data_IF_701121002350
#
_entry.id   IF_701121002350
#
_cell.length_a   1.000
_cell.length_b   1.000
_cell.length_c   1.000
_cell.angle_alpha   90.00
_cell.angle_beta   90.00
_cell.angle_gamma   90.00
#
_symmetry.space_group_name_H-M   'P 1'
#
loop_
_entity.id
_entity.type
_entity.pdbx_description
1 polymer ?
#
# COMPACT_ATOMS: atom_id res chain seq x y z
N UNK A 1 16.01 0.07 -5.05
CA UNK A 1 14.35 0.80 -4.92
C UNK A 1 14.70 0.05 -3.21
N UNK A 2 14.74 -0.09 -2.36
CA UNK A 2 14.17 -0.80 -1.51
C UNK A 2 14.33 -0.55 -0.18
N UNK A 3 15.63 0.50 0.18
CA UNK A 3 15.08 1.07 1.52
C UNK A 3 15.31 2.60 1.08
N UNK A 4 15.61 3.45 -0.45
CA UNK A 4 15.69 4.53 -0.69
C UNK A 4 14.33 4.24 -1.34
N UNK A 5 13.35 3.11 -1.09
CA UNK A 5 12.29 3.54 -2.15
C UNK A 5 10.84 3.07 -1.20
N UNK A 6 10.96 1.89 -0.32
CA UNK A 6 10.28 2.08 1.18
C UNK A 6 10.35 3.43 2.11
N UNK A 7 11.25 3.96 2.08
CA UNK A 7 11.16 5.38 2.44
C UNK A 7 11.08 6.49 1.29
N UNK A 8 11.58 5.96 0.16
CA UNK A 8 10.82 7.09 -0.85
C UNK A 8 9.50 6.74 -1.55
N UNK A 9 8.83 5.78 -0.98
CA UNK A 9 7.68 5.45 -1.40
C UNK A 9 6.51 5.61 -0.27
N UNK A 10 7.19 6.16 0.78
CA UNK A 10 6.75 6.75 1.95
C UNK A 10 6.32 8.27 1.61
N UNK A 11 7.52 9.01 0.78
CA UNK A 11 7.39 10.15 -0.17
C UNK A 11 7.07 9.95 -1.28
N UNK A 12 5.82 9.38 -1.88
CA UNK A 12 4.71 9.46 -3.07
C UNK A 12 3.73 10.77 -3.27
N UNK A 13 4.52 11.87 -3.82
CA UNK A 13 3.95 12.82 -4.48
C UNK A 13 2.44 12.42 -4.52
N UNK A 14 2.16 13.60 -3.65
CA UNK A 14 1.06 14.27 -3.82
C UNK A 14 -0.01 15.48 -4.59
N UNK A 15 0.80 15.10 -5.91
CA UNK A 15 0.56 16.49 -6.77
C UNK A 15 -1.07 16.54 -7.18
N UNK A 16 -1.43 15.66 -7.15
CA UNK A 16 -3.29 15.32 -7.52
C UNK A 16 -4.34 15.85 -6.51
N UNK A 17 -3.67 15.57 -4.85
CA UNK A 17 -4.35 16.06 -3.83
C UNK A 17 -4.58 17.43 -3.34
N UNK A 18 -3.64 18.38 -4.31
CA UNK A 18 -3.65 20.06 -3.38
C UNK A 18 -5.16 20.41 -3.59
N UNK A 19 -5.46 21.14 -2.46
CA UNK A 19 -6.75 21.82 -2.52
C UNK A 19 -6.86 23.88 -3.89
N UNK A 20 -7.40 23.39 -4.47
CA UNK A 20 -7.72 24.11 -5.97
C UNK A 20 -7.16 25.55 -5.89
N UNK A 21 -7.35 25.81 -4.19
CA UNK A 21 -8.30 27.48 -4.05
C UNK A 21 -6.86 28.01 -4.15
N UNK A 22 -5.82 28.17 -4.26
CA UNK A 22 -4.43 28.89 -4.08
C UNK A 22 -4.98 30.17 -5.06
N UNK A 23 -4.46 31.10 -4.55
CA UNK A 23 -4.50 32.47 -5.40
C UNK A 23 -3.26 32.68 -6.53
N UNK A 24 -3.24 33.24 -7.45
CA UNK A 24 -2.91 33.43 -9.12
C UNK A 24 -1.49 33.28 -8.69
N UNK A 25 -0.65 33.66 -8.29
CA UNK A 25 1.05 33.76 -8.15
C UNK A 25 1.62 32.73 -8.12
N UNK A 26 0.56 31.67 -7.79
CA UNK A 26 1.08 30.31 -7.16
C UNK A 26 1.44 29.49 -8.82
N UNK A 27 0.42 29.87 -9.48
CA UNK A 27 -0.06 28.75 -10.84
C UNK A 27 1.52 28.32 -11.35
N UNK A 28 2.29 29.07 -11.99
CA UNK A 28 3.59 29.15 -12.44
C UNK A 28 4.59 28.14 -12.00
N UNK A 29 4.70 27.87 -10.55
CA UNK A 29 5.36 26.70 -9.96
C UNK A 29 4.50 25.62 -9.84
N UNK A 30 3.32 25.90 -9.80
CA UNK A 30 2.26 24.09 -9.51
C UNK A 30 2.50 23.26 -10.79
N UNK A 31 2.54 24.05 -11.80
CA UNK A 31 2.45 23.10 -13.57
C UNK A 31 4.09 22.72 -13.55
N UNK A 32 5.01 23.28 -12.59
CA UNK A 32 6.18 22.34 -13.02
C UNK A 32 6.12 21.07 -11.77
N UNK A 33 5.76 20.94 -10.87
CA UNK A 33 5.45 19.73 -9.68
C UNK A 33 4.58 18.92 -10.14
N UNK A 34 3.88 19.26 -10.53
CA UNK A 34 2.45 18.64 -11.27
C UNK A 34 2.95 18.00 -12.99
N UNK A 35 3.67 18.45 -13.88
CA UNK A 35 4.46 17.87 -15.04
C UNK A 35 5.60 16.81 -14.46
N UNK A 36 6.78 16.91 -13.68
CA UNK A 36 7.50 16.39 -12.85
C UNK A 36 6.76 15.10 -12.82
N UNK A 37 5.52 14.79 -11.94
CA UNK A 37 4.47 13.92 -10.66
C UNK A 37 4.12 13.00 -11.82
N UNK A 38 3.76 13.94 -13.11
CA UNK A 38 3.11 13.02 -13.98
C UNK A 38 4.02 12.01 -14.81
N UNK A 39 5.13 12.87 -15.23
CA UNK A 39 6.51 11.88 -15.61
C UNK A 39 6.75 10.92 -15.21
N UNK A 40 7.21 11.45 -13.46
CA UNK A 40 7.32 10.12 -12.56
C UNK A 40 6.35 8.47 -12.99
N UNK A 41 5.44 9.13 -12.51
CA UNK A 41 4.13 7.95 -12.39
C UNK A 41 3.98 7.57 -13.63
N UNK A 42 4.60 8.05 -15.24
CA UNK A 42 4.52 7.46 -16.28
C UNK A 42 5.56 6.52 -16.28
N UNK A 43 6.43 6.97 -15.86
CA UNK A 43 7.81 5.91 -16.09
C UNK A 43 7.87 4.91 -14.82
N UNK A 44 6.73 5.48 -13.93
CA UNK A 44 6.63 4.15 -13.04
C UNK A 44 5.48 3.13 -13.53
N UNK A 45 4.92 3.13 -13.94
CA UNK A 45 3.57 2.50 -15.04
C UNK A 45 4.74 1.91 -15.77
N UNK A 46 5.68 1.90 -16.72
CA UNK A 46 6.79 1.57 -17.37
C UNK A 46 7.31 0.72 -17.08
N UNK A 47 7.56 0.51 -15.67
CA UNK A 47 8.55 -0.64 -15.03
C UNK A 47 8.39 -2.06 -15.32
N UNK A 48 6.99 -2.15 -15.59
CA UNK A 48 5.76 -3.61 -15.49
C UNK A 48 5.02 -3.53 -14.47
N UNK A 49 4.30 -4.92 -14.27
CA UNK A 49 3.28 -5.17 -13.53
C UNK A 49 3.78 -4.96 -11.78
N UNK A 50 3.30 -4.00 -11.42
CA UNK A 50 3.20 -3.65 -9.71
C UNK A 50 3.31 -4.80 -9.11
N UNK A 51 2.85 -5.73 -9.08
CA UNK A 51 2.70 -6.91 -8.22
C UNK A 51 4.05 -7.30 -8.24
N UNK A 52 5.13 -7.97 -9.21
CA UNK A 52 5.94 -8.37 -9.43
C UNK A 52 6.97 -7.49 -8.97
N UNK A 53 7.03 -6.21 -8.91
CA UNK A 53 8.56 -5.54 -7.75
C UNK A 53 7.69 -5.44 -6.83
N UNK A 54 6.60 -5.12 -6.40
CA UNK A 54 6.32 -6.14 -4.90
C UNK A 54 6.75 -6.92 -4.68
N UNK A 55 6.96 -8.00 -5.17
CA UNK A 55 7.73 -9.11 -4.37
C UNK A 55 8.73 -9.05 -4.24
N UNK A 56 9.11 -8.56 -5.17
CA UNK A 56 10.89 -7.89 -4.80
C UNK A 56 11.55 -7.50 -3.68
N UNK A 57 10.35 -6.40 -3.65
CA UNK A 57 10.49 -5.43 -2.56
C UNK A 57 10.51 -5.90 -1.83
N UNK A 58 8.80 -6.82 -0.97
CA UNK A 58 8.78 -7.51 0.05
C UNK A 58 9.67 -8.76 0.69
N UNK A 59 10.58 -8.98 -0.67
CA UNK A 59 12.08 -10.25 0.05
C UNK A 59 12.67 -9.50 0.47
N UNK A 60 13.09 -8.49 -0.06
CA UNK A 60 14.16 -7.62 0.58
C UNK A 60 14.04 -6.97 1.78
N UNK A 61 12.47 -6.36 2.25
CA UNK A 61 12.26 -6.23 3.22
C UNK A 61 12.48 -7.61 4.33
N UNK A 62 11.72 -8.28 4.08
CA UNK A 62 11.77 -9.54 4.98
C UNK A 62 13.13 -9.81 5.28
N UNK A 63 14.21 -9.71 4.55
CA UNK A 63 15.37 -10.56 4.42
C UNK A 63 16.20 -9.07 5.14
N UNK A 64 15.84 -8.04 5.24
CA UNK A 64 16.47 -7.45 6.72
C UNK A 64 15.71 -7.19 7.81
N UNK A 65 14.85 -7.62 8.33
CA UNK A 65 14.14 -7.98 9.49
C UNK A 65 14.92 -9.36 10.19
N UNK A 66 14.79 -10.29 8.75
CA UNK A 66 15.25 -11.17 9.24
C UNK A 66 16.99 -11.15 10.04
N UNK A 67 17.65 -10.87 8.94
CA UNK A 67 19.52 -10.34 9.43
C UNK A 67 19.58 -9.18 10.19
N UNK A 68 18.43 -8.20 10.39
CA UNK A 68 18.46 -7.33 11.99
C UNK A 68 18.21 -7.83 13.40
N UNK A 69 17.45 -9.33 13.06
CA UNK A 69 16.66 -10.06 14.19
C UNK A 69 15.92 -8.80 14.33
N UNK A 70 15.13 -8.34 13.57
CA UNK A 70 13.78 -7.38 14.05
C UNK A 70 12.80 -8.19 14.34
N UNK A 71 12.82 -8.76 15.43
CA UNK A 71 11.75 -9.79 15.34
C UNK A 71 10.65 -9.65 17.17
N UNK A 72 10.79 -8.24 17.55
CA UNK A 72 9.92 -7.63 18.68
C UNK A 72 8.38 -8.12 18.32
N UNK A 73 7.46 -7.36 18.70
CA UNK A 73 6.18 -7.31 18.44
C UNK A 73 5.85 -6.27 17.62
N UNK A 74 6.46 -4.73 18.41
CA UNK A 74 6.54 -3.41 17.13
C UNK A 74 6.99 -4.02 15.95
N UNK A 75 8.04 -4.45 15.63
CA UNK A 75 9.18 -4.95 14.44
C UNK A 75 7.88 -5.43 13.37
N UNK A 76 7.22 -6.68 14.03
CA UNK A 76 6.01 -7.38 13.50
C UNK A 76 5.00 -6.49 13.16
N UNK A 77 4.46 -5.99 13.67
CA UNK A 77 3.49 -5.07 13.15
C UNK A 77 3.93 -3.90 12.53
N UNK A 78 5.48 -3.38 12.59
CA UNK A 78 6.04 -2.35 11.42
C UNK A 78 6.53 -2.66 9.83
N UNK A 79 6.37 -4.36 10.21
CA UNK A 79 6.74 -5.51 9.10
C UNK A 79 5.48 -5.39 8.34
N UNK A 80 4.44 -5.82 9.11
CA UNK A 80 3.03 -5.78 8.68
C UNK A 80 2.31 -4.91 7.96
N UNK A 81 2.71 -3.92 8.14
CA UNK A 81 2.26 -2.40 8.25
C UNK A 81 2.91 -2.12 6.59
N UNK A 82 4.35 -2.32 6.77
CA UNK A 82 5.23 -2.11 5.31
C UNK A 82 4.43 -2.90 4.44
N UNK A 83 3.97 -4.19 4.51
CA UNK A 83 3.51 -5.09 3.15
C UNK A 83 2.21 -4.30 2.91
N UNK A 84 1.86 -3.83 3.44
CA UNK A 84 -0.47 -4.13 3.30
C UNK A 84 0.04 -2.84 2.93
N UNK A 85 0.63 -1.68 3.51
CA UNK A 85 0.82 -0.15 2.63
C UNK A 85 1.45 -0.52 1.03
N UNK A 86 2.55 -1.31 1.06
CA UNK A 86 3.19 -1.60 -0.67
C UNK A 86 2.38 -2.49 -1.44
N UNK A 87 1.53 -3.32 -0.79
CA UNK A 87 0.39 -3.72 -1.64
C UNK A 87 -0.97 -3.55 -2.72
N UNK A 88 -0.63 -1.92 -2.17
CA UNK A 88 -1.28 -0.76 -2.49
C UNK A 88 -0.18 -0.06 -3.51
N UNK A 89 -0.84 0.04 -4.71
CA UNK A 89 -0.55 0.91 -6.04
C UNK A 89 0.15 2.06 -5.27
N UNK A 90 1.40 2.47 -6.01
CA UNK A 90 2.45 3.70 -5.74
C UNK A 90 1.52 4.95 -5.82
N UNK A 91 0.36 5.02 -6.98
CA UNK A 91 -0.29 5.84 -7.50
C UNK A 91 -1.56 5.78 -6.63
N UNK A 92 -2.26 5.04 -6.16
CA UNK A 92 -3.38 5.22 -4.76
C UNK A 92 -3.14 5.66 -3.70
N UNK A 93 -2.37 6.97 -3.72
CA UNK A 93 -2.17 7.44 -2.47
C UNK A 93 -3.60 7.29 -1.05
N UNK A 94 -4.25 7.83 -1.76
CA UNK A 94 -5.80 7.68 -0.78
C UNK A 94 -5.53 6.22 -0.14
N UNK A 95 -5.42 5.16 -1.30
CA UNK A 95 -5.91 4.07 -0.90
C UNK A 95 -4.46 3.63 0.52
N UNK A 96 -3.19 4.31 0.16
CA UNK A 96 -2.04 3.76 0.66
C UNK A 96 -2.50 4.64 1.91
N UNK A 97 -3.00 5.66 2.62
CA UNK A 97 -2.97 6.53 3.44
C UNK A 97 -4.28 5.80 4.43
N UNK A 98 -5.37 5.72 3.44
CA UNK A 98 -6.40 4.87 4.92
C UNK A 98 -6.34 3.21 5.12
N UNK A 99 -5.12 2.70 4.10
CA UNK A 99 -4.75 1.23 4.76
C UNK A 99 -3.96 1.78 6.08
N UNK A 100 -2.64 2.62 6.10
CA UNK A 100 -2.13 2.66 6.96
C UNK A 100 -2.05 3.09 8.42
N UNK A 101 -3.70 4.35 8.57
CA UNK A 101 -4.63 4.96 8.90
C UNK A 101 -5.00 3.94 10.00
N UNK A 102 -5.99 2.84 8.75
CA UNK A 102 -6.50 2.01 9.73
C UNK A 102 -6.03 0.91 10.44
N UNK A 103 -4.46 0.27 9.92
CA UNK A 103 -3.93 -0.26 10.48
C UNK A 103 -3.12 0.31 11.77
N UNK A 104 -3.08 1.43 12.00
CA UNK A 104 -2.68 2.04 13.63
C UNK A 104 -4.01 2.58 13.86
N UNK A 105 -5.22 3.14 13.44
CA UNK A 105 -6.53 2.71 14.27
C UNK A 105 -6.84 1.26 14.71
N UNK A 106 -6.96 0.12 13.81
CA UNK A 106 -6.93 -1.33 14.53
C UNK A 106 -5.73 -1.18 15.70
N UNK A 107 -4.45 -1.08 15.44
CA UNK A 107 -3.41 -0.87 16.13
C UNK A 107 -3.55 -0.50 17.73
N UNK A 108 -3.52 1.04 17.83
CA UNK A 108 -3.79 1.55 18.59
C UNK A 108 -5.36 2.03 19.60
N UNK A 109 -6.46 1.36 18.90
CA UNK A 109 -7.58 0.93 19.32
C UNK A 109 -8.34 2.53 19.30
N UNK A 110 -7.88 2.74 18.36
CA UNK A 110 -8.54 4.57 17.80
C UNK A 110 -10.28 4.38 17.73
N UNK A 111 -10.05 5.56 18.37
CA UNK A 111 -12.08 6.34 18.37
C UNK A 111 -12.00 7.05 16.84
N UNK A 112 -13.11 7.34 16.59
CA UNK A 112 -13.51 8.46 15.26
C UNK A 112 -12.65 9.53 15.10
N UNK A 113 -12.54 10.40 16.39
CA UNK A 113 -11.76 12.10 16.65
C UNK A 113 -10.50 11.38 16.85
N UNK A 114 -9.61 10.54 17.08
CA UNK A 114 -8.27 10.00 17.60
C UNK A 114 -8.05 9.60 16.20
N UNK A 115 -8.75 8.76 15.45
CA UNK A 115 -8.79 8.43 12.99
C UNK A 115 -8.38 9.47 12.73
N UNK A 116 -9.27 10.17 13.05
CA UNK A 116 -9.56 11.88 11.81
C UNK A 116 -8.25 12.86 11.91
N UNK A 117 -8.41 13.10 13.77
CA UNK A 117 -7.13 13.77 14.53
C UNK A 117 -5.32 13.26 13.68
N UNK A 118 -5.34 11.50 13.61
CA UNK A 118 -3.83 10.80 12.81
C UNK A 118 -3.79 11.41 11.47
N UNK A 119 -5.24 11.19 11.00
CA UNK A 119 -5.14 11.41 9.11
C UNK A 119 -4.39 13.29 9.18
N UNK A 120 -4.94 13.65 9.91
CA UNK A 120 -4.76 14.98 9.62
C UNK A 120 -3.52 15.64 10.33
N UNK A 121 -3.01 15.07 10.78
CA UNK A 121 -1.30 15.27 11.76
C UNK A 121 -0.53 14.60 10.36
N UNK A 122 -0.99 13.49 9.76
CA UNK A 122 -0.55 12.80 8.57
C UNK A 122 0.22 13.79 7.48
N UNK A 123 -1.25 13.80 7.00
CA UNK A 123 -1.65 14.97 5.69
C UNK A 123 -0.76 15.74 5.91
N UNK A 124 -0.74 16.94 6.98
CA UNK A 124 -0.20 17.94 7.31
C UNK A 124 1.42 17.91 7.39
N UNK A 125 1.67 16.65 8.08
CA UNK A 125 3.53 16.22 7.60
C UNK A 125 3.77 15.83 6.68
N UNK A 126 3.17 15.22 5.62
CA UNK A 126 3.35 14.95 4.60
C UNK A 126 3.26 16.22 3.51
N UNK A 127 2.39 17.07 3.55
CA UNK A 127 2.22 17.60 2.74
C UNK A 127 3.30 18.63 3.20
N UNK A 128 4.00 18.95 4.25
CA UNK A 128 5.25 19.74 4.18
C UNK A 128 6.40 19.30 3.84
N UNK A 129 6.53 17.85 4.39
CA UNK A 129 7.69 17.28 3.26
C UNK A 129 7.76 17.41 1.82
N UNK A 130 6.61 17.57 0.92
CA UNK A 130 6.62 17.56 -0.01
C UNK A 130 6.44 18.70 -0.82
N UNK A 131 6.75 19.91 0.35
CA UNK A 131 6.34 21.46 -0.21
C UNK A 131 8.28 21.49 0.16
N UNK A 132 8.48 20.92 1.51
CA UNK A 132 9.93 21.48 1.42
C UNK A 132 11.21 20.70 0.56
N UNK A 133 10.74 19.82 0.29
CA UNK A 133 11.75 19.02 -0.61
C UNK A 133 11.50 17.71 -1.62
N UNK A 134 10.25 18.67 -2.12
CA UNK A 134 9.38 17.45 -3.72
C UNK A 134 10.33 17.49 -4.60
N UNK A 135 11.01 19.09 -5.31
CA UNK A 135 11.72 18.85 -6.18
C UNK A 135 13.07 18.22 -5.83
N UNK A 136 13.70 17.68 -4.81
CA UNK A 136 14.92 17.23 -4.81
C UNK A 136 14.42 15.85 -4.78
N UNK A 137 13.06 15.27 -4.41
CA UNK A 137 12.63 13.88 -4.41
C UNK A 137 12.26 13.53 -5.28
N UNK A 138 11.97 14.38 -6.33
CA UNK A 138 11.73 14.01 -7.93
C UNK A 138 12.96 13.67 -8.25
N UNK A 139 14.09 14.34 -8.18
CA UNK A 139 15.82 14.53 -8.77
C UNK A 139 15.84 12.98 -8.90
N UNK A 140 15.70 12.89 -7.42
CA UNK A 140 16.58 11.41 -7.36
C UNK A 140 15.85 10.17 -7.23
N UNK A 141 14.82 10.30 -7.11
CA UNK A 141 13.37 9.48 -7.61
C UNK A 141 13.72 9.14 -8.71
N UNK A 142 13.40 10.46 -10.12
CA UNK A 142 13.33 10.21 -11.36
C UNK A 142 14.87 9.13 -11.76
N UNK A 143 15.85 9.59 -10.92
CA UNK A 143 17.37 8.53 -11.45
C UNK A 143 17.28 7.33 -11.25
N UNK A 144 16.21 6.69 -10.15
CA UNK A 144 16.38 5.82 -9.34
C UNK A 144 15.59 4.88 -10.45
N UNK A 145 14.37 5.52 -10.87
CA UNK A 145 13.53 4.99 -12.05
C UNK A 145 14.02 4.65 -13.47
N UNK A 146 14.93 5.85 -13.70
CA UNK A 146 15.32 5.61 -15.08
C UNK A 146 16.52 4.82 -15.48
N UNK A 147 17.05 4.52 -14.31
CA UNK A 147 18.46 3.12 -13.84
C UNK A 147 18.28 2.20 -13.95
N UNK A 148 16.68 1.61 -13.54
CA UNK A 148 15.82 0.44 -13.38
C UNK A 148 15.30 0.28 -14.63
N UNK A 149 14.43 1.23 -15.11
CA UNK A 149 13.86 1.58 -16.58
C UNK A 149 14.82 0.80 -17.55
N UNK A 150 15.98 1.14 -17.75
CA UNK A 150 17.22 1.12 -17.79
C UNK A 150 17.79 -0.42 -17.87
N UNK A 151 17.68 -1.19 -17.10
CA UNK A 151 18.06 -2.50 -16.87
C UNK A 151 19.31 -2.17 -16.45
N UNK A 152 19.60 -1.69 -15.55
CA UNK A 152 21.13 -0.97 -15.25
C UNK A 152 21.25 -1.47 -13.45
N UNK A 153 22.34 -1.88 -12.96
CA UNK A 153 22.40 -2.18 -11.93
C UNK A 153 22.68 -1.03 -11.10
N UNK A 154 22.40 -0.40 -9.41
CA UNK A 154 22.87 0.18 -8.92
C UNK A 154 24.45 0.35 -9.07
N UNK A 155 25.35 1.32 -8.86
CA UNK A 155 26.55 1.52 -8.52
C UNK A 155 26.83 2.15 -6.96
N UNK A 156 27.71 2.07 -6.61
CA UNK A 156 28.31 2.13 -5.01
C UNK A 156 28.12 4.04 -4.96
N UNK A 157 28.60 4.28 -6.32
CA UNK A 157 28.55 5.96 -6.46
C UNK A 157 27.19 6.52 -6.82
N UNK A 158 26.24 5.79 -7.30
CA UNK A 158 24.89 6.36 -7.85
C UNK A 158 24.68 5.93 -6.94
N UNK A 159 24.90 5.50 -5.77
CA UNK A 159 23.65 5.08 -4.19
C UNK A 159 24.57 6.00 -3.57
N UNK A 160 25.75 6.71 -3.36
CA UNK A 160 26.50 7.54 -2.25
C UNK A 160 25.67 8.98 -2.64
N UNK A 161 25.52 9.38 -4.16
CA UNK A 161 25.09 10.74 -4.66
C UNK A 161 23.50 10.44 -3.96
N UNK A 162 22.51 9.64 -4.41
CA UNK A 162 21.43 9.50 -4.23
C UNK A 162 21.36 10.06 -2.20
N UNK A 163 22.04 9.18 -1.70
CA UNK A 163 21.96 9.09 -0.23
C UNK A 163 22.12 10.81 0.49
N UNK A 164 23.61 11.35 -0.07
CA UNK A 164 23.98 12.36 -0.39
C UNK A 164 22.75 13.29 0.05
N UNK A 165 22.06 13.50 -1.48
CA UNK A 165 20.66 14.41 -1.81
C UNK A 165 19.48 13.84 -0.83
N UNK A 166 19.46 12.93 -0.61
CA UNK A 166 18.04 12.43 0.36
C UNK A 166 18.17 12.42 1.97
N UNK A 167 19.57 12.78 2.35
CA UNK A 167 19.84 13.62 3.75
C UNK A 167 18.90 14.03 4.45
N UNK A 168 19.02 15.66 3.71
CA UNK A 168 18.31 16.80 4.17
C UNK A 168 16.51 16.24 4.80
N UNK A 169 16.07 14.92 3.37
CA UNK A 169 14.62 15.09 3.36
C UNK A 169 14.78 13.88 4.49
N UNK A 170 15.44 13.03 4.77
CA UNK A 170 15.57 11.87 5.75
C UNK A 170 15.29 12.21 6.97
N UNK A 171 16.31 13.39 7.58
CA UNK A 171 16.40 13.93 8.66
C UNK A 171 14.91 14.71 9.10
N UNK A 172 14.34 15.74 8.45
CA UNK A 172 13.83 16.48 8.70
C UNK A 172 12.24 15.40 8.69
N UNK A 173 12.01 14.47 7.88
CA UNK A 173 11.13 13.16 8.60
C UNK A 173 11.22 12.32 9.67
N UNK A 174 12.44 12.58 10.22
CA UNK A 174 12.63 11.41 11.24
C UNK A 174 12.22 12.57 12.64
N UNK A 175 12.40 13.97 12.21
CA UNK A 175 12.16 15.36 13.14
C UNK A 175 10.33 15.35 13.18
N UNK A 176 10.08 14.98 12.33
CA UNK A 176 8.69 15.46 11.94
C UNK A 176 7.58 14.24 12.36
N UNK A 177 8.46 12.81 12.42
CA UNK A 177 7.49 11.62 12.86
C UNK A 177 7.76 11.92 14.11
N UNK A 178 8.82 11.83 15.26
CA UNK A 178 8.82 12.23 16.68
C UNK A 178 7.79 13.41 17.17
N UNK A 179 8.15 14.35 16.33
CA UNK A 179 6.81 15.29 16.62
C UNK A 179 5.25 15.06 16.68
N UNK A 180 4.80 14.74 15.63
CA UNK A 180 3.46 13.72 15.19
C UNK A 180 3.39 12.74 16.44
N UNK A 181 4.21 12.12 16.97
CA UNK A 181 4.18 10.96 17.86
C UNK A 181 3.98 11.68 18.98
N UNK A 182 4.46 12.33 19.60
CA UNK A 182 4.50 13.31 20.70
C UNK A 182 3.15 13.99 20.60
N UNK A 183 2.85 15.06 19.90
CA UNK A 183 1.35 15.63 19.47
C UNK A 183 0.41 14.72 19.90
N UNK A 184 0.55 13.97 19.22
CA UNK A 184 -0.69 12.58 19.02
C UNK A 184 -0.62 12.06 20.53
N UNK A 185 0.48 11.40 21.34
CA UNK A 185 0.11 11.02 22.48
C UNK A 185 -0.17 11.77 23.45
N UNK A 186 -0.94 13.04 23.91
CA UNK A 186 -1.44 13.79 24.01
C UNK A 186 -3.35 13.67 24.13
N UNK A 187 -3.30 13.37 22.97
CA UNK A 187 -4.45 12.81 23.27
C UNK A 187 -5.28 11.49 23.07
N UNK A 188 -4.24 10.40 23.92
CA UNK A 188 -4.18 8.93 24.13
C UNK A 188 -4.53 8.50 25.11
N UNK A 189 -5.45 7.92 25.69
CA UNK A 189 -5.24 7.33 27.29
C UNK A 189 -3.98 6.73 27.19
N UNK A 190 -3.75 6.50 28.74
CA UNK A 190 -2.24 5.57 28.70
C UNK A 190 -1.63 4.18 28.74
N UNK A 191 -2.35 3.56 28.20
CA UNK A 191 -2.45 2.19 27.67
C UNK A 191 -2.42 2.45 26.06
N UNK A 192 -3.24 3.16 25.43
CA UNK A 192 -2.39 3.47 24.47
C UNK A 192 -1.05 4.32 24.01
N UNK A 193 -0.83 4.82 24.86
CA UNK A 193 0.27 6.04 24.79
C UNK A 193 1.84 5.11 24.64
N UNK A 194 1.35 4.26 25.82
CA UNK A 194 2.67 2.61 26.04
C UNK A 194 3.03 2.17 24.77
N UNK A 195 1.86 1.42 24.35
CA UNK A 195 2.09 1.00 23.08
C UNK A 195 2.41 1.90 21.70
N UNK A 196 2.34 3.34 21.70
CA UNK A 196 2.53 4.30 20.66
C UNK A 196 4.13 4.50 21.23
N UNK A 197 5.01 4.90 22.72
CA UNK A 197 6.07 4.75 23.12
C UNK A 197 6.83 3.57 22.82
N UNK A 198 6.18 2.30 22.94
CA UNK A 198 7.25 0.79 22.17
C UNK A 198 7.02 0.78 20.78
N UNK A 199 6.73 0.99 20.03
CA UNK A 199 6.38 1.09 18.73
C UNK A 199 7.22 2.27 18.44
N UNK A 200 7.24 3.54 18.85
CA UNK A 200 8.28 4.92 18.31
C UNK A 200 9.44 4.23 18.70
N UNK A 201 9.98 3.84 20.17
CA UNK A 201 11.04 2.80 20.63
C UNK A 201 11.80 2.29 19.26
N UNK A 202 10.82 1.51 19.06
CA UNK A 202 11.37 0.52 18.22
C UNK A 202 11.49 0.80 16.68
N UNK A 203 10.88 1.88 16.17
CA UNK A 203 11.00 2.82 14.75
C UNK A 203 12.13 3.45 15.23
N UNK A 204 12.93 4.23 16.19
CA UNK A 204 13.80 4.97 16.47
C UNK A 204 15.44 4.13 16.35
N UNK A 205 15.47 2.52 17.16
CA UNK A 205 16.07 1.30 16.54
C UNK A 205 16.36 1.16 15.19
N UNK A 206 15.20 1.18 14.40
CA UNK A 206 15.54 0.48 13.12
C UNK A 206 16.26 1.72 12.40
N UNK A 207 15.68 3.55 12.55
CA UNK A 207 15.68 4.69 12.20
C UNK A 207 17.61 4.53 12.39
N UNK A 208 17.54 4.18 13.89
CA UNK A 208 19.38 4.41 13.94
C UNK A 208 20.31 3.36 13.14
N UNK A 209 20.23 2.40 12.83
CA UNK A 209 20.60 1.79 12.07
C UNK A 209 20.16 1.96 10.22
N UNK A 210 19.03 2.58 10.17
CA UNK A 210 19.58 3.58 8.80
C UNK A 210 20.39 4.65 8.81
N UNK A 211 20.97 5.17 9.83
CA UNK A 211 21.51 6.74 10.03
C UNK A 211 23.10 5.81 9.62
N UNK A 212 23.50 4.93 9.78
CA UNK A 212 24.69 4.04 9.97
C UNK A 212 24.83 3.42 8.78
N UNK A 213 23.66 2.95 8.27
CA UNK A 213 24.00 2.84 6.72
C UNK A 213 24.29 3.96 5.80
N UNK A 214 23.54 4.87 6.17
CA UNK A 214 23.38 6.21 5.09
C UNK A 214 25.03 6.61 5.90
N UNK A 215 25.59 6.71 6.45
CA UNK A 215 26.82 6.90 6.31
C UNK A 215 28.14 6.17 5.74
N UNK A 216 27.51 4.91 5.48
CA UNK A 216 28.87 4.05 4.62
C UNK A 216 28.30 3.78 2.91
N UNK A 217 27.00 4.49 3.13
CA UNK A 217 26.78 4.89 1.78
C UNK A 217 26.90 5.96 1.09
N UNK A 218 26.77 6.93 1.62
CA UNK A 218 27.67 8.63 1.49
C UNK A 218 29.14 8.11 1.08
N UNK A 219 29.48 7.21 1.72
CA UNK A 219 31.12 7.20 1.34
C UNK A 219 31.43 6.32 0.04
N UNK A 220 30.27 6.16 -0.75
CA UNK A 220 30.46 4.49 -1.49
C UNK A 220 30.40 3.25 -1.38
N UNK A 221 30.11 2.98 0.11
CA UNK A 221 30.40 1.63 0.77
C UNK A 221 29.33 0.46 0.88
N UNK A 222 27.89 0.75 -0.34
CA UNK A 222 26.92 0.50 -0.32
C UNK A 222 27.29 -1.24 -1.23
N UNK A 223 26.72 -1.80 -0.86
CA UNK A 223 26.54 -3.34 -0.99
C UNK A 223 24.42 -3.29 -1.42
N UNK A 224 24.09 -4.45 -2.50
CA UNK A 224 23.00 -4.97 -2.82
C UNK A 224 22.73 -5.46 -1.57
N UNK A 225 23.23 -6.50 -0.61
CA UNK A 225 22.75 -6.91 0.89
C UNK A 225 22.24 -5.94 1.50
N UNK A 226 23.02 -4.57 1.42
CA UNK A 226 22.13 -3.41 2.53
C UNK A 226 20.98 -3.20 2.05
N UNK A 227 20.43 -3.19 0.77
CA UNK A 227 19.00 -3.04 0.78
C UNK A 227 18.14 -4.81 0.68
N UNK A 228 18.57 -5.73 0.49
CA UNK A 228 18.17 -7.01 0.70
C UNK A 228 17.95 -7.21 -1.05
N UNK A 229 18.77 -6.63 -1.72
CA UNK A 229 18.97 -7.05 -3.18
C UNK A 229 19.43 -7.64 -4.06
N UNK A 230 20.04 -8.70 -2.76
CA UNK A 230 21.36 -9.48 -3.67
C UNK A 230 20.53 -10.64 -4.06
N UNK A 231 19.06 -11.15 -4.32
CA UNK A 231 18.16 -11.65 -5.17
C UNK A 231 17.96 -11.01 -6.75
N UNK A 232 17.78 -9.69 -6.73
CA UNK A 232 17.25 -8.73 -7.77
C UNK A 232 18.23 -8.88 -9.03
N UNK A 233 17.28 -9.42 -10.22
CA UNK A 233 17.26 -9.77 -11.29
C UNK A 233 18.38 -8.71 -12.13
N UNK A 234 18.23 -7.35 -11.97
CA UNK A 234 18.92 -6.65 -12.82
C UNK A 234 20.34 -6.26 -11.91
N UNK A 235 20.51 -6.61 -10.69
CA UNK A 235 21.64 -6.19 -9.79
C UNK A 235 22.33 -7.38 -10.25
N UNK A 236 22.08 -8.70 -9.68
CA UNK A 236 22.79 -10.09 -10.65
C UNK A 236 22.72 -10.11 -12.07
N UNK A 237 22.21 -9.43 -13.00
CA UNK A 237 22.43 -9.28 -14.32
C UNK A 237 23.61 -8.23 -14.82
N UNK A 238 23.65 -6.88 -13.71
CA UNK A 238 25.13 -6.44 -14.04
C UNK A 238 26.37 -7.02 -13.15
N UNK A 239 26.17 -7.26 -12.05
CA UNK A 239 27.26 -7.97 -11.56
C UNK A 239 27.96 -9.18 -12.67
N UNK A 240 26.87 -10.27 -13.11
CA UNK A 240 27.47 -10.64 -14.43
C UNK A 240 28.12 -10.13 -15.41
N UNK A 241 27.52 -9.15 -15.54
CA UNK A 241 28.30 -8.32 -17.02
C UNK A 241 29.26 -8.10 -16.60
N UNK A 242 30.27 -7.51 -15.36
CA UNK A 242 30.84 -7.16 -15.05
C UNK A 242 32.19 -8.05 -14.46
N UNK A 243 31.08 -9.18 -14.37
CA UNK A 243 32.32 -10.40 -13.96
C UNK A 243 32.96 -11.44 -15.69
N UNK A 244 32.01 -10.96 -16.27
CA UNK A 244 32.29 -11.99 -17.82
C UNK A 244 33.58 -10.86 -18.97
N UNK A 245 34.19 -9.79 -17.75
CA UNK A 245 34.83 -9.08 -18.51
C UNK A 245 35.28 -8.14 -19.32
N UNK A 246 33.55 -7.77 -19.53
CA UNK A 246 32.96 -6.67 -20.11
C UNK A 246 33.16 -5.24 -19.36
N UNK A 247 34.94 -4.67 -19.62
CA UNK A 247 35.87 -3.97 -18.53
C UNK A 247 35.42 -2.72 -19.46
N UNK A 248 34.31 -2.21 -19.93
CA UNK A 248 33.86 -0.75 -20.23
C UNK A 248 33.97 -0.10 -18.59
N UNK A 249 35.63 0.15 -18.78
CA UNK A 249 36.35 1.17 -17.85
C UNK A 249 34.84 2.55 -17.59
N UNK A 250 34.61 2.87 -16.61
CA UNK A 250 33.56 4.10 -16.08
C UNK A 250 33.98 5.03 -17.17
N UNK A 251 33.65 4.90 -18.16
CA UNK A 251 32.66 5.79 -18.90
C UNK A 251 31.33 6.38 -18.60
N UNK A 252 31.85 7.13 -17.29
CA UNK A 252 30.26 8.01 -16.44
C UNK A 252 29.99 8.57 -17.63
N UNK A 253 28.39 7.85 -18.08
CA UNK A 253 27.42 8.77 -18.90
C UNK A 253 27.20 10.48 -18.03
N UNK A 254 28.02 11.39 -18.92
CA UNK A 254 27.98 12.49 -17.99
C UNK A 254 26.23 12.85 -18.04
N UNK A 255 25.63 12.27 -16.73
CA UNK A 255 24.41 12.77 -16.66
C UNK A 255 24.13 14.52 -16.11
N UNK A 256 24.52 14.86 -17.13
CA UNK A 256 24.56 16.45 -17.11
C UNK A 256 24.54 17.07 -18.37
N UNK A 257 24.93 16.21 -19.19
CA UNK A 257 24.56 16.77 -20.97
C UNK A 257 23.30 17.79 -20.88
N UNK A 258 23.30 19.07 -21.20
CA UNK A 258 22.07 19.90 -21.76
C UNK A 258 21.74 19.23 -23.06
N UNK A 259 20.21 19.55 -23.01
CA UNK A 259 19.95 19.21 -24.72
C UNK A 259 20.72 19.40 -25.80
N UNK A 260 20.99 19.05 -26.72
CA UNK A 260 21.53 19.68 -28.21
C UNK A 260 20.37 19.95 -28.98
N UNK A 261 20.57 21.39 -29.06
CA UNK A 261 19.52 22.30 -29.62
C UNK A 261 19.38 20.99 -31.00
N UNK A 262 17.91 20.98 -31.25
CA UNK A 262 17.74 20.73 -32.75
C UNK A 262 18.40 21.33 -33.67
N UNK A 263 19.15 20.93 -34.75
CA UNK A 263 19.66 21.76 -35.76
C UNK A 263 21.19 21.19 -36.11
N UNK A 264 21.76 20.57 -35.48
CA UNK A 264 23.68 20.55 -35.64
C UNK A 264 23.44 18.58 -36.17
N UNK A 265 23.60 18.50 -37.18
CA UNK A 265 23.99 17.43 -38.17
C UNK A 265 25.31 16.48 -38.04
N UNK A 266 25.28 15.31 -37.51
CA UNK A 266 26.36 14.73 -37.63
C UNK A 266 27.27 14.73 -38.82
N UNK A 267 28.70 14.72 -38.78
CA UNK A 267 29.61 14.67 -39.81
C UNK A 267 29.94 13.07 -40.45
N UNK A 268 29.66 13.18 -41.63
CA UNK A 268 29.42 11.74 -42.38
C UNK A 268 30.98 10.80 -41.77
N UNK A 269 30.13 9.16 -42.09
CA UNK A 269 31.90 8.20 -41.94
C UNK A 269 31.85 7.65 -43.43
N UNK A 270 33.31 7.53 -43.95
CA UNK A 270 33.31 6.99 -44.63
C UNK A 270 33.23 6.15 -45.00
N UNK A 271 32.81 5.10 -46.30
CA UNK A 271 31.89 4.17 -46.53
C UNK A 271 33.33 3.03 -46.81
N UNK A 272 32.78 1.92 -46.98
CA UNK A 272 32.98 0.66 -47.11
C UNK A 272 32.33 0.01 -48.53
N UNK A 273 32.21 -0.18 -49.64
CA UNK A 273 31.77 -1.03 -50.45
C UNK A 273 33.05 -2.23 -50.82
N UNK A 274 32.49 -3.53 -50.88
CA UNK A 274 31.70 -4.08 -51.93
C UNK A 274 31.94 -5.80 -52.16
N UNK A 275 31.37 -6.95 -52.73
CA UNK A 275 30.25 -7.06 -53.85
C UNK A 275 30.20 -8.37 -53.60
N UNK A 276 28.74 -8.61 -53.89
CA UNK A 276 28.23 -10.18 -55.10
C UNK A 276 27.57 -11.37 -54.21
N UNK A 277 26.61 -12.20 -54.49
CA UNK A 277 25.26 -12.20 -55.93
C UNK A 277 24.60 -13.52 -55.74
N UNK A 278 23.72 -13.56 -56.69
CA UNK A 278 23.05 -14.05 -56.22
C UNK A 278 22.64 -15.61 -56.52
N UNK A 279 21.09 -16.01 -55.52
CA UNK A 279 20.72 -17.75 -55.86
C UNK A 279 19.14 -17.49 -55.82
N UNK A 280 18.44 -17.46 -56.71
CA UNK A 280 17.02 -17.98 -57.45
C UNK A 280 16.60 -19.44 -56.70
N UNK A 281 15.46 -19.53 -56.15
CA UNK A 281 14.66 -21.14 -55.88
C UNK A 281 14.75 -21.85 -55.24
N UNK A 282 12.80 -21.84 -54.81
CA UNK A 282 12.49 -23.29 -53.94
C UNK A 282 11.62 -23.27 -53.18
N UNK A 283 10.46 -23.61 -53.88
CA UNK A 283 8.98 -23.75 -53.05
C UNK A 283 8.91 -25.57 -53.39
N UNK A 284 8.44 -25.82 -51.89
CA UNK A 284 7.51 -26.71 -52.11
C UNK A 284 6.13 -26.60 -51.31
N UNK A 285 5.26 -26.92 -51.80
CA UNK A 285 3.48 -26.52 -50.79
C UNK A 285 3.29 -28.10 -49.95
N UNK A 286 2.63 -27.91 -49.13
CA UNK A 286 2.10 -28.53 -48.75
C UNK A 286 2.36 -30.09 -47.41
N UNK A 287 1.17 -29.71 -46.17
CA UNK A 287 0.63 -30.70 -45.21
C UNK A 287 0.25 -29.97 -44.28
N UNK A 288 -0.84 -29.60 -43.45
CA UNK A 288 -2.14 -30.91 -42.82
C UNK A 288 -1.50 -31.32 -41.71
N UNK A 289 -1.88 -30.35 -40.94
CA UNK A 289 -2.05 -31.52 -39.77
C UNK A 289 -2.60 -30.29 -38.86
N UNK A 290 -3.79 -31.26 -38.11
CA UNK A 290 -4.47 -29.92 -37.11
C UNK A 290 -4.65 -29.54 -36.21
N UNK A 291 -5.12 -28.51 -35.67
CA UNK A 291 -4.82 -28.07 -34.50
C UNK A 291 -4.99 -28.67 -32.77
N UNK A 292 -3.48 -28.48 -31.86
CA UNK A 292 -3.44 -28.65 -30.98
C UNK A 292 -4.55 -28.49 -29.70
N UNK A 293 -5.42 -29.18 -29.36
CA UNK A 293 -6.35 -28.50 -28.22
C UNK A 293 -5.41 -28.12 -26.96
N UNK A 294 -5.93 -27.14 -26.08
CA UNK A 294 -5.84 -26.91 -24.95
C UNK A 294 -4.98 -27.54 -24.40
N UNK A 295 -4.21 -27.34 -23.40
CA UNK A 295 -3.50 -28.37 -22.19
C UNK A 295 -4.19 -27.50 -21.02
N UNK A 296 -4.56 -28.72 -20.14
CA UNK A 296 -4.49 -28.50 -18.79
C UNK A 296 -4.62 -27.23 -18.32
N UNK A 297 -6.18 -27.42 -17.06
CA UNK A 297 -6.68 -27.08 -16.32
C UNK A 297 -5.26 -26.58 -15.19
N UNK A 298 -5.58 -25.02 -14.91
CA UNK A 298 -4.68 -24.51 -14.01
C UNK A 298 -4.79 -25.53 -12.22
N UNK A 299 -3.50 -25.64 -12.07
CA UNK A 299 -3.45 -26.27 -10.68
C UNK A 299 -4.49 -25.42 -9.65
N UNK A 300 -5.77 -26.23 -9.22
CA UNK A 300 -6.24 -26.04 -8.16
C UNK A 300 -5.64 -26.15 -6.92
N UNK A 301 -4.51 -24.80 -6.38
CA UNK A 301 -4.18 -24.86 -5.15
C UNK A 301 -5.42 -24.88 -4.03
N UNK A 302 -5.51 -26.26 -3.17
CA UNK A 302 -6.45 -26.53 -2.15
C UNK A 302 -6.39 -25.17 -1.02
N UNK A 303 -7.65 -24.44 -1.73
CA UNK A 303 -7.88 -23.26 -0.55
C UNK A 303 -8.11 -24.05 0.41
N UNK A 304 -7.40 -23.60 2.11
CA UNK A 304 -8.19 -24.36 3.09
C UNK A 304 -9.55 -23.31 3.53
N UNK A 305 -10.34 -24.20 3.06
CA UNK A 305 -11.78 -24.19 3.02
C UNK A 305 -11.68 -23.78 4.86
N UNK A 306 -11.83 -22.60 5.18
CA UNK A 306 -11.85 -22.65 6.66
C UNK A 306 -13.25 -22.69 6.97
N UNK A 307 -13.28 -23.73 7.70
CA UNK A 307 -14.70 -24.45 7.86
C UNK A 307 -15.45 -23.41 8.57
N UNK A 308 -16.35 -22.71 8.54
CA UNK A 308 -17.02 -21.63 9.65
C UNK A 308 -16.97 -22.16 11.21
N UNK A 309 -16.47 -21.40 12.34
CA UNK A 309 -16.21 -22.51 13.39
C UNK A 309 -17.16 -22.89 13.83
N UNK A 310 -17.54 -24.19 14.24
CA UNK A 310 -19.01 -25.24 14.37
C UNK A 310 -19.19 -24.62 15.82
N UNK A 311 -18.69 -24.14 16.54
CA UNK A 311 -19.23 -23.13 17.91
C UNK A 311 -19.07 -21.93 18.22
N UNK A 312 -19.55 -21.20 16.82
CA UNK A 312 -19.58 -19.54 17.98
C UNK A 312 -20.16 -19.38 18.50
N UNK A 313 -19.80 -18.95 19.98
CA UNK A 313 -20.77 -19.07 21.20
C UNK A 313 -21.51 -18.13 20.99
N UNK A 314 -22.99 -18.01 21.60
CA UNK A 314 -24.42 -17.55 21.45
C UNK A 314 -24.15 -16.15 21.74
N UNK A 315 -23.04 -15.37 21.80
CA UNK A 315 -22.92 -14.28 21.93
C UNK A 315 -23.29 -13.08 21.40
N UNK A 316 -23.88 -12.10 21.74
CA UNK A 316 -24.51 -10.52 21.35
C UNK A 316 -23.62 -10.43 20.38
N UNK A 317 -22.30 -10.20 19.92
CA UNK A 317 -21.30 -9.85 19.17
C UNK A 317 -21.40 -11.06 17.60
N UNK A 318 -21.49 -12.16 17.95
CA UNK A 318 -21.66 -13.44 17.06
C UNK A 318 -23.16 -13.33 16.41
N UNK A 319 -23.97 -12.63 17.33
CA UNK A 319 -25.54 -12.62 16.64
C UNK A 319 -25.52 -11.47 15.76
N UNK A 320 -24.71 -10.12 16.45
CA UNK A 320 -24.53 -9.03 15.53
C UNK A 320 -24.13 -9.27 13.87
N UNK A 321 -22.81 -10.26 14.39
CA UNK A 321 -22.34 -10.50 12.75
C UNK A 321 -23.18 -11.49 12.06
N UNK A 322 -23.78 -12.34 12.62
CA UNK A 322 -25.14 -13.42 11.84
C UNK A 322 -26.27 -12.16 11.27
N UNK A 323 -26.95 -11.14 12.03
CA UNK A 323 -27.84 -10.29 11.41
C UNK A 323 -27.29 -9.32 10.36
N UNK A 324 -25.88 -8.87 10.60
CA UNK A 324 -25.43 -8.25 9.79
C UNK A 324 -25.37 -8.80 8.20
N UNK A 325 -24.49 -9.84 8.35
CA UNK A 325 -24.51 -10.96 7.67
C UNK A 325 -25.57 -10.48 6.43
N UNK A 326 -27.18 -11.51 7.00
CA UNK A 326 -28.16 -11.09 7.12
C UNK A 326 -29.36 -10.37 6.46
N UNK A 327 -28.82 -8.83 6.63
CA UNK A 327 -29.00 -7.75 6.25
C UNK A 327 -29.02 -7.08 5.28
N UNK A 328 -27.07 -7.43 4.94
CA UNK A 328 -26.80 -6.76 3.47
C UNK A 328 -26.42 -7.93 2.52
N UNK A 329 -27.10 -9.39 2.60
CA UNK A 329 -26.87 -10.38 2.27
C UNK A 329 -25.55 -10.76 1.55
N UNK A 330 -24.46 -10.54 2.75
CA UNK A 330 -23.13 -10.60 2.09
C UNK A 330 -22.78 -11.94 1.72
N UNK A 331 -22.05 -11.78 0.55
CA UNK A 331 -22.15 -13.54 -0.43
C UNK A 331 -20.96 -14.11 0.60
N UNK A 332 -20.55 -15.63 0.01
CA UNK A 332 -19.69 -16.53 0.77
C UNK A 332 -18.42 -15.99 1.70
N UNK A 333 -17.38 -14.72 0.92
CA UNK A 333 -16.38 -14.38 0.73
C UNK A 333 -16.41 -13.20 1.80
N UNK A 334 -17.24 -12.51 1.82
CA UNK A 334 -18.29 -11.36 2.69
C UNK A 334 -18.54 -11.94 3.53
N UNK A 335 -19.30 -12.73 3.92
CA UNK A 335 -19.29 -13.79 5.30
C UNK A 335 -18.08 -14.05 5.71
N UNK A 336 -17.45 -14.52 5.70
CA UNK A 336 -16.02 -15.38 6.32
C UNK A 336 -15.51 -14.19 6.33
N UNK A 337 -14.99 -13.31 5.75
CA UNK A 337 -14.30 -11.78 6.25
C UNK A 337 -15.11 -11.58 7.20
N UNK A 338 -16.05 -11.12 7.55
CA UNK A 338 -17.03 -10.95 8.54
C UNK A 338 -16.45 -11.48 9.99
N UNK A 339 -16.83 -13.25 9.84
CA UNK A 339 -16.38 -13.54 10.46
C UNK A 339 -14.63 -13.80 11.02
N UNK A 340 -14.05 -13.20 10.19
CA UNK A 340 -12.84 -13.14 10.66
C UNK A 340 -12.28 -11.55 11.08
N UNK A 341 -13.03 -10.63 10.93
CA UNK A 341 -13.40 -9.53 12.25
C UNK A 341 -13.78 -9.87 13.32
N UNK A 342 -14.74 -10.38 13.50
CA UNK A 342 -15.17 -11.31 14.55
C UNK A 342 -14.42 -11.60 15.51
N UNK A 343 -13.53 -12.87 14.59
CA UNK A 343 -12.54 -13.33 15.29
C UNK A 343 -11.51 -12.87 16.19
N UNK A 344 -10.82 -11.81 15.15
CA UNK A 344 -9.77 -10.57 15.56
C UNK A 344 -9.85 -9.99 16.68
N UNK A 345 -11.42 -9.20 16.80
CA UNK A 345 -12.17 -8.66 18.01
C UNK A 345 -12.18 -9.31 19.13
N UNK A 346 -12.74 -10.43 18.89
CA UNK A 346 -12.79 -11.24 19.86
C UNK A 346 -11.51 -12.08 20.84
N UNK A 347 -10.74 -12.08 19.93
CA UNK A 347 -9.08 -12.51 20.43
C UNK A 347 -8.81 -11.16 20.93
N UNK A 348 -8.75 -9.85 20.95
CA UNK A 348 -8.37 -8.66 21.55
C UNK A 348 -9.46 -8.55 22.69
N UNK A 349 -10.47 -8.95 22.26
CA UNK A 349 -11.62 -8.73 23.89
C UNK A 349 -10.69 -9.82 25.02
N UNK A 350 -10.83 -10.78 24.58
CA UNK A 350 -9.79 -12.20 25.47
C UNK A 350 -8.27 -11.50 26.33
N UNK A 351 -7.63 -10.90 25.15
CA UNK A 351 -6.40 -10.18 25.97
C UNK A 351 -6.67 -9.27 27.09
N UNK A 352 -8.19 -8.22 26.36
CA UNK A 352 -8.40 -7.26 27.66
C UNK A 352 -9.00 -7.80 29.21
N UNK A 353 -9.25 -9.23 28.82
CA UNK A 353 -10.05 -9.47 29.77
C UNK A 353 -11.49 -9.20 29.46
N UNK A 354 -12.15 -8.54 28.62
CA UNK A 354 -13.77 -7.48 28.02
C UNK A 354 -14.25 -9.32 27.82
N UNK A 355 -15.51 -9.50 28.61
CA UNK A 355 -16.03 -10.45 28.08
C UNK A 355 -17.47 -10.09 27.34
N UNK A 356 -17.79 -10.44 26.24
CA UNK A 356 -18.97 -9.73 25.75
C UNK A 356 -20.64 -10.24 26.33
N UNK A 357 -21.09 -8.94 26.21
CA UNK A 357 -22.11 -9.88 26.92
C UNK A 357 -23.47 -11.03 26.64
N UNK A 358 -23.30 -11.81 27.89
CA UNK A 358 -24.15 -12.56 27.46
C UNK A 358 -25.13 -12.32 26.58
N UNK A 359 -25.54 -12.68 25.15
CA UNK A 359 -26.43 -12.12 24.66
C UNK A 359 -27.96 -12.27 25.01
N UNK A 360 -28.65 -11.10 25.30
CA UNK A 360 -30.34 -11.91 25.55
C UNK A 360 -30.43 -12.59 25.26
N UNK A 361 -31.18 -13.91 26.04
CA UNK A 361 -32.09 -14.78 25.64
C UNK A 361 -32.89 -14.67 24.68
N UNK A 362 -33.32 -14.95 23.74
CA UNK A 362 -33.99 -14.80 22.37
C UNK A 362 -35.40 -14.78 22.96
N UNK A 363 -36.03 -13.27 23.96
CA UNK A 363 -36.96 -13.42 24.33
C UNK A 363 -38.05 -13.32 22.92
N UNK A 364 -39.03 -14.21 22.91
CA UNK A 364 -39.90 -14.32 21.53
C UNK A 364 -40.27 -12.77 21.73
N UNK A 365 -39.65 -11.83 20.46
CA UNK A 365 -40.41 -10.60 20.19
C UNK A 365 -41.37 -10.47 19.24
N UNK A 366 -42.31 -10.73 19.66
CA UNK A 366 -43.92 -10.80 19.21
C UNK A 366 -43.66 -9.07 18.53
N UNK A 367 -42.73 -8.17 18.90
CA UNK A 367 -43.01 -6.79 18.40
C UNK A 367 -42.69 -6.88 16.88
N UNK A 368 -43.55 -5.92 16.12
CA UNK A 368 -43.03 -5.32 14.67
C UNK A 368 -41.79 -4.63 14.74
N UNK A 369 -41.39 -5.76 13.30
CA UNK A 369 -40.24 -5.49 12.98
C UNK A 369 -40.24 -3.88 11.84
N UNK A 370 -39.80 -2.82 12.75
CA UNK A 370 -40.35 -1.27 12.22
C UNK A 370 -39.53 0.06 12.51
N UNK A 371 -39.11 -0.04 13.97
CA UNK A 371 -38.28 1.20 14.29
C UNK A 371 -36.83 0.51 14.65
N UNK A 372 -36.14 1.25 13.80
CA UNK A 372 -34.66 1.15 14.53
C UNK A 372 -34.60 1.28 15.68
N UNK A 373 -34.45 0.20 16.69
CA UNK A 373 -34.60 -0.23 17.62
C UNK A 373 -32.76 -0.29 18.01
N UNK A 374 -32.36 0.23 18.06
CA UNK A 374 -31.08 0.62 18.71
C UNK A 374 -30.45 -0.65 19.13
N UNK A 375 -29.74 -0.95 18.46
CA UNK A 375 -28.52 -2.25 18.65
C UNK A 375 -27.51 -1.87 19.97
N UNK A 376 -28.01 -0.60 20.77
CA UNK A 376 -27.18 -0.17 22.00
C UNK A 376 -27.23 -1.21 22.79
N UNK A 377 -28.10 -2.47 23.03
CA UNK A 377 -27.92 -3.56 23.92
C UNK A 377 -27.02 -4.45 23.85
N UNK A 378 -26.07 -4.99 22.61
CA UNK A 378 -24.67 -5.62 22.82
C UNK A 378 -24.16 -5.42 23.59
N UNK A 379 -24.13 -3.84 23.97
CA UNK A 379 -22.97 -2.91 24.79
C UNK A 379 -22.61 -4.64 26.01
N UNK A 380 -20.77 -4.09 26.03
CA UNK A 380 -20.46 -5.03 27.46
C UNK A 380 -20.34 -4.19 28.52
N UNK A 381 -20.58 -4.37 29.39
CA UNK A 381 -20.64 -3.26 30.39
C UNK A 381 -18.93 -2.34 30.76
N UNK A 382 -18.01 -2.62 30.25
CA UNK A 382 -16.96 -1.96 30.28
C UNK A 382 -16.96 -0.99 29.07
N UNK A 383 -16.63 0.24 28.99
CA UNK A 383 -15.85 1.31 28.13
C UNK A 383 -14.95 0.48 26.71
N UNK A 384 -13.96 -0.22 27.16
CA UNK A 384 -12.89 -0.98 26.56
C UNK A 384 -13.75 -2.38 25.45
N UNK A 385 -14.96 -2.51 25.62
CA UNK A 385 -15.41 -3.71 25.46
C UNK A 385 -16.52 -3.24 24.53
N UNK A 386 -17.34 -1.85 24.63
CA UNK A 386 -17.62 -1.12 23.47
C UNK A 386 -17.08 -0.56 22.62
N UNK A 387 -15.77 -0.03 22.73
CA UNK A 387 -14.65 0.25 21.68
C UNK A 387 -14.62 -0.74 20.88
N UNK A 388 -14.21 -1.99 21.03
CA UNK A 388 -13.75 -3.22 20.58
C UNK A 388 -15.15 -3.14 19.81
N UNK A 389 -16.39 -3.35 20.22
CA UNK A 389 -17.94 -3.74 19.35
C UNK A 389 -18.09 -2.62 18.02
N UNK A 390 -17.83 -1.55 18.53
CA UNK A 390 -17.67 -0.26 17.42
C UNK A 390 -16.79 -0.26 16.40
N UNK A 391 -15.43 -1.13 16.72
CA UNK A 391 -14.44 -1.05 15.96
C UNK A 391 -14.94 -2.60 15.34
N UNK A 392 -15.70 -3.89 15.79
CA UNK A 392 -16.04 -4.44 14.81
C UNK A 392 -17.11 -4.07 13.53
N UNK A 393 -17.85 -3.19 14.04
CA UNK A 393 -19.12 -2.52 13.22
C UNK A 393 -18.40 -1.82 12.14
N UNK A 394 -17.35 -0.99 12.53
CA UNK A 394 -16.94 -0.36 11.21
C UNK A 394 -15.82 -1.40 10.62
N UNK A 395 -14.86 -2.27 10.91
CA UNK A 395 -14.74 -3.01 10.06
C UNK A 395 -15.76 -3.52 9.19
N UNK A 396 -17.24 -4.12 9.91
CA UNK A 396 -17.78 -4.88 9.17
C UNK A 396 -19.16 -3.95 8.06
N UNK A 397 -18.76 -2.85 8.46
CA UNK A 397 -19.71 -1.64 7.79
C UNK A 397 -18.94 -1.50 6.00
N UNK A 398 -17.57 -1.48 6.39
CA UNK A 398 -16.99 -1.76 4.89
C UNK A 398 -17.30 -3.12 4.20
N UNK A 399 -17.12 -3.89 4.48
CA UNK A 399 -17.82 -5.39 3.87
C UNK A 399 -18.79 -4.78 2.23
N UNK A 400 -19.79 -4.85 2.61
CA UNK A 400 -21.03 -4.53 1.73
C UNK A 400 -20.68 -3.63 0.44
N UNK A 401 -20.82 -3.93 -0.60
CA UNK A 401 -21.55 -3.53 -1.64
C UNK A 401 -22.37 -2.14 -1.75
N UNK A 402 -21.74 -1.60 -2.62
CA UNK A 402 -23.08 0.14 -2.64
C UNK A 402 -24.15 -0.19 -2.94
N UNK A 403 -24.48 -1.58 -4.10
CA UNK A 403 -25.31 -2.51 -4.40
C UNK A 403 -26.04 -2.91 -3.61
N UNK A 404 -25.64 -3.91 -2.34
CA UNK A 404 -25.99 -3.90 -1.54
C UNK A 404 -26.99 -3.21 -0.37
N UNK A 405 -25.71 -2.15 0.03
CA UNK A 405 -26.31 -1.06 0.89
C UNK A 405 -27.64 -0.20 0.44
N UNK A 406 -27.89 -0.31 -0.76
CA UNK A 406 -29.07 0.16 -1.35
C UNK A 406 -30.26 -0.42 -1.14
N UNK A 407 -29.74 -1.88 -1.46
CA UNK A 407 -31.13 -3.08 -1.66
C UNK A 407 -31.50 -3.08 0.17
N UNK A 408 -30.54 -3.26 0.85
CA UNK A 408 -30.82 -3.30 2.56
C UNK A 408 -31.68 -2.09 3.30
N UNK A 409 -31.49 -1.13 2.63
CA UNK A 409 -32.04 0.59 2.99
C UNK A 409 -33.22 0.28 2.15
N UNK A 410 -33.59 -0.21 0.76
CA UNK A 410 -35.16 0.26 0.32
C UNK A 410 -35.79 -1.24 1.21
N UNK A 411 -35.17 -2.41 1.64
CA UNK A 411 -35.85 -3.32 2.19
C UNK A 411 -35.99 -2.50 3.82
N UNK A 412 -35.54 -1.96 4.70
CA UNK A 412 -35.81 -1.28 5.92
C UNK A 412 -36.63 0.22 5.66
N UNK A 413 -37.01 0.38 4.43
CA UNK A 413 -38.02 1.60 4.86
C UNK A 413 -38.97 1.48 4.74
N UNK A 414 -40.28 0.37 4.44
CA UNK A 414 -40.81 0.00 4.70
C UNK A 414 -41.93 0.47 4.05
N UNK A 415 -41.68 1.82 2.74
CA UNK A 415 -42.46 2.66 1.90
C UNK A 415 -42.72 2.05 0.86
N UNK A 416 -42.39 0.88 0.12
CA UNK A 416 -42.91 -0.40 -0.16
C UNK A 416 -44.57 -0.41 -0.13
N UNK A 417 -45.29 0.68 -0.46
CA UNK A 417 -46.28 0.78 -0.98
C UNK A 417 -46.64 0.58 -2.00
N UNK A 418 -47.46 -1.07 -2.83
CA UNK A 418 -47.43 -1.08 -4.12
C UNK A 418 -48.62 -0.31 -4.56
N UNK A 419 -47.84 0.17 -5.99
CA UNK A 419 -48.33 1.40 -6.73
C UNK A 419 -49.59 0.64 -6.62
N UNK A 420 -50.43 1.10 -6.85
CA UNK A 420 -52.01 0.50 -6.76
C UNK A 420 -51.84 0.37 -8.09
N UNK A 421 -52.47 -0.64 -8.83
CA UNK A 421 -52.57 -0.90 -10.00
C UNK A 421 -53.80 0.51 -10.69
N UNK A 422 -53.41 1.32 -11.76
CA UNK A 422 -54.77 1.93 -12.19
C UNK A 422 -55.88 0.95 -12.77
N UNK A 423 -56.48 1.60 -12.74
CA UNK A 423 -57.99 0.68 -13.24
C UNK A 423 -57.59 0.83 -14.88
N UNK A 424 -57.70 -0.31 -16.05
CA UNK A 424 -57.86 -0.06 -17.26
C UNK A 424 -59.07 0.68 -17.23
N UNK A 425 -59.25 1.80 -18.20
CA UNK A 425 -60.22 2.29 -18.80
C UNK A 425 -60.90 1.82 -19.92
N UNK A 426 -61.80 1.16 -19.73
CA UNK A 426 -63.05 0.50 -20.94
C UNK A 426 -62.89 1.14 -21.51
N UNK A 427 -62.77 1.09 -22.90
CA UNK A 427 -62.76 2.01 -24.30
C UNK A 427 -64.06 0.78 -24.76
#
# INVERSE_FOLDING_TARGET
>A
MRKLVAFALLLQVHAVAWPQDAPDDRRDRRSGTQQMAGQLLETFRGLGDWREHYGYMMDAVDGIYEANQWNSEPDQFSRELIHTVEAVEPWDFQGRLDTMVGMFSDRYLLDEEQEEKLRDVFMQQMGGIVRDHGPRIMEYAGEIVKTRAAGEPFTPELVARWTKMSQPVYEDMKKRMNRMAGEFMQDVGPQQRSMIEADLGAANTRLKRVDELNEQWRNGQWTPADWGMHNDPIQLAGEARVAAGGGATGGAVPIGGKPARPGEAPPAAPGTAAPGAPGDGGVPAAGADGPPAPPGAEPTVPGRKGSAPAAAENDAWSQYVRDFIRRYQLDADQAQRAWLIHGDVRARAGELGVKPAAGPAPEKSGGKPGTNGSASAAGTDSPAGQRLFDQMKRRLERLPTRAQRRAANAAGSGDSKPAAARPAEKR
#
